data_IF_136025518911
#
_entry.id   IF_136025518911
#
_cell.length_a   1.000
_cell.length_b   1.000
_cell.length_c   1.000
_cell.angle_alpha   90.00
_cell.angle_beta   90.00
_cell.angle_gamma   90.00
#
_symmetry.space_group_name_H-M   'P 1'
#
loop_
_entity.id
_entity.type
_entity.pdbx_description
1 polymer ?
#
# COMPACT_ATOMS: atom_id res chain seq x y z
N UNK A 1 10.91 -29.03 35.22
CA UNK A 1 12.37 -28.97 34.09
C UNK A 1 11.53 -29.04 32.67
N UNK A 2 11.73 -27.80 32.18
CA UNK A 2 11.42 -27.50 30.68
C UNK A 2 9.50 -27.84 30.43
N UNK A 3 8.84 -26.60 30.01
CA UNK A 3 9.37 -25.35 29.48
C UNK A 3 8.45 -24.75 28.54
N UNK A 4 7.92 -23.56 29.67
CA UNK A 4 7.02 -22.63 29.05
C UNK A 4 6.57 -22.17 27.40
N UNK A 5 6.16 -22.41 26.85
CA UNK A 5 6.17 -22.12 25.39
C UNK A 5 5.26 -20.54 25.61
N UNK A 6 6.12 -19.82 25.67
CA UNK A 6 5.60 -18.26 25.42
C UNK A 6 5.15 -17.93 24.11
N UNK A 7 3.97 -18.13 23.68
CA UNK A 7 3.56 -17.58 22.70
C UNK A 7 3.46 -16.43 22.51
N UNK A 8 4.45 -16.05 21.61
CA UNK A 8 4.89 -14.68 21.08
C UNK A 8 3.68 -14.08 20.50
N UNK A 9 3.30 -13.14 20.56
CA UNK A 9 2.04 -12.07 20.48
C UNK A 9 2.31 -11.21 18.98
N UNK A 10 2.31 -11.53 17.72
CA UNK A 10 2.28 -11.28 16.64
C UNK A 10 2.35 -9.66 16.65
N UNK A 11 2.47 -8.71 17.41
CA UNK A 11 2.68 -7.75 16.67
C UNK A 11 3.42 -7.02 15.71
N UNK A 12 2.48 -6.72 14.63
CA UNK A 12 2.90 -5.99 13.46
C UNK A 12 1.95 -6.46 12.25
N UNK A 13 1.25 -5.74 12.00
CA UNK A 13 0.08 -5.86 11.04
C UNK A 13 -0.68 -4.49 10.60
N UNK A 14 -0.27 -3.44 11.46
CA UNK A 14 -0.54 -2.13 10.95
C UNK A 14 0.45 -1.09 10.80
N UNK A 15 0.81 -1.82 9.81
CA UNK A 15 2.07 -1.40 9.12
C UNK A 15 1.85 0.19 8.17
N UNK A 16 2.95 1.24 9.01
CA UNK A 16 2.49 2.69 8.08
C UNK A 16 1.09 3.31 8.25
N UNK A 17 0.39 3.20 9.20
CA UNK A 17 -0.74 5.17 8.97
C UNK A 17 0.16 5.94 8.87
N UNK A 18 0.89 6.32 9.09
CA UNK A 18 1.80 7.55 9.18
C UNK A 18 1.70 8.05 7.46
N UNK A 19 2.11 7.34 6.61
CA UNK A 19 2.54 8.07 4.98
C UNK A 19 1.17 7.80 4.86
N UNK A 20 0.56 7.01 4.56
CA UNK A 20 -1.19 6.76 4.18
C UNK A 20 -1.94 8.42 5.18
N UNK A 21 -1.90 8.71 6.21
CA UNK A 21 -1.84 9.94 6.91
C UNK A 21 -1.84 11.37 6.14
N UNK A 22 -0.62 11.18 5.63
CA UNK A 22 -0.22 12.32 5.21
C UNK A 22 -1.23 13.18 3.68
N UNK A 23 -0.98 11.99 3.08
CA UNK A 23 -1.46 11.87 1.77
C UNK A 23 -3.71 12.20 2.00
N UNK A 24 -4.20 11.52 3.00
CA UNK A 24 -5.08 11.71 3.25
C UNK A 24 -5.25 13.15 3.91
N UNK A 25 -4.62 13.49 4.45
CA UNK A 25 -4.71 15.10 5.09
C UNK A 25 -4.94 15.73 4.24
N UNK A 26 -3.79 15.85 3.15
CA UNK A 26 -3.27 16.72 2.55
C UNK A 26 -5.18 16.42 0.90
N UNK A 27 -5.36 15.31 1.24
CA UNK A 27 -6.79 14.94 0.34
C UNK A 27 -8.08 15.72 1.19
N UNK A 28 -8.03 15.85 2.66
CA UNK A 28 -9.16 16.58 3.00
C UNK A 28 -9.13 18.19 3.34
N UNK A 29 -7.65 18.30 3.37
CA UNK A 29 -6.85 20.15 3.33
C UNK A 29 -7.36 20.61 1.90
N UNK A 30 -7.66 19.97 0.76
CA UNK A 30 -7.69 20.48 -0.34
C UNK A 30 -9.13 20.30 -0.66
N UNK A 31 -10.15 19.80 0.11
CA UNK A 31 -11.77 19.60 0.01
C UNK A 31 -12.46 20.88 0.56
N UNK A 32 -11.79 20.74 1.77
CA UNK A 32 -11.98 21.81 2.80
C UNK A 32 -11.79 23.53 2.29
N UNK A 33 -10.69 23.60 1.66
CA UNK A 33 -10.04 24.57 0.75
C UNK A 33 -11.44 24.76 -0.21
N UNK A 34 -11.09 23.48 -1.54
CA UNK A 34 -11.80 23.93 -2.44
C UNK A 34 -13.47 24.04 -1.84
N UNK A 35 -13.97 23.74 -0.85
CA UNK A 35 -15.53 23.90 -0.38
C UNK A 35 -15.70 25.32 0.21
N UNK A 36 -14.27 25.85 0.67
CA UNK A 36 -14.61 27.57 1.02
C UNK A 36 -14.83 28.28 -0.01
N UNK A 37 -13.47 27.75 -1.42
CA UNK A 37 -13.77 28.71 -2.10
C UNK A 37 -15.08 28.17 -3.03
N UNK A 38 -15.58 27.40 -2.81
CA UNK A 38 -17.11 27.51 -3.44
C UNK A 38 -18.15 28.24 -2.82
N UNK A 39 -18.17 28.51 -1.62
CA UNK A 39 -19.01 29.04 -0.97
C UNK A 39 -18.67 30.20 -0.75
N UNK A 40 -17.69 30.72 -1.15
CA UNK A 40 -17.10 32.30 -1.34
C UNK A 40 -17.88 33.03 -2.80
N UNK A 41 -17.56 31.81 -3.62
CA UNK A 41 -17.36 32.49 -5.11
C UNK A 41 -19.47 32.26 -5.20
N UNK A 42 -20.02 31.21 -4.55
CA UNK A 42 -21.61 31.74 -4.34
C UNK A 42 -22.20 32.83 -3.82
N UNK A 43 -21.35 32.69 -2.55
CA UNK A 43 -21.89 33.85 -1.45
C UNK A 43 -21.34 35.28 -2.86
N UNK A 44 -20.03 35.45 -2.98
CA UNK A 44 -20.14 36.69 -4.35
C UNK A 44 -20.69 36.75 -5.38
N UNK A 45 -21.38 35.73 -6.43
CA UNK A 45 -22.42 35.36 -7.18
C UNK A 45 -24.12 35.65 -6.76
N UNK A 46 -24.16 35.62 -5.55
CA UNK A 46 -25.46 36.05 -5.21
C UNK A 46 -25.70 37.57 -4.39
N UNK A 47 -24.69 37.90 -3.74
CA UNK A 47 -24.58 39.45 -3.83
C UNK A 47 -24.68 40.28 -5.54
N UNK A 48 -23.68 40.16 -6.08
CA UNK A 48 -23.57 40.53 -7.38
C UNK A 48 -24.64 40.49 -8.30
N UNK A 49 -25.63 39.22 -8.20
CA UNK A 49 -26.34 39.29 -9.65
C UNK A 49 -27.85 39.20 -8.99
N UNK A 50 -28.30 38.81 -7.46
CA UNK A 50 -29.52 38.11 -7.14
C UNK A 50 -29.80 39.35 -5.99
N UNK A 51 -28.75 39.58 -5.35
CA UNK A 51 -29.27 40.56 -3.76
C UNK A 51 -28.36 41.49 -3.50
N UNK A 52 -27.77 42.75 -4.36
CA UNK A 52 -26.80 43.89 -4.31
C UNK A 52 -27.17 44.63 -2.82
N UNK A 53 -28.10 44.66 -2.68
CA UNK A 53 -28.73 46.07 -1.56
C UNK A 53 -28.84 45.09 -0.12
N UNK A 54 -28.37 43.96 -0.10
CA UNK A 54 -28.62 42.99 1.25
C UNK A 54 -27.64 42.93 1.83
N UNK A 55 -27.57 42.98 3.34
CA UNK A 55 -25.87 42.84 4.36
C UNK A 55 -25.45 41.60 4.32
N UNK A 56 -24.56 41.45 4.36
CA UNK A 56 -23.40 40.52 4.57
C UNK A 56 -23.50 39.24 4.88
N UNK A 57 -24.23 39.43 6.05
CA UNK A 57 -24.77 38.43 7.09
C UNK A 57 -26.25 37.99 6.88
N UNK A 58 -27.08 38.62 5.73
CA UNK A 58 -28.36 37.70 5.77
C UNK A 58 -27.91 36.95 4.24
N UNK A 59 -27.54 37.97 3.53
CA UNK A 59 -26.81 37.30 1.98
C UNK A 59 -26.07 35.83 2.73
N UNK A 60 -25.18 35.67 3.61
CA UNK A 60 -24.80 34.07 4.72
C UNK A 60 -25.82 33.47 4.99
N UNK A 61 -26.77 33.80 5.97
CA UNK A 61 -27.63 33.08 5.80
C UNK A 61 -28.72 32.25 4.88
N UNK A 62 -29.24 33.39 4.00
CA UNK A 62 -29.84 33.03 2.55
C UNK A 62 -29.01 32.02 2.21
N UNK A 63 -27.82 31.88 1.86
CA UNK A 63 -26.91 30.99 0.92
C UNK A 63 -27.17 29.62 1.91
N UNK A 64 -26.55 29.97 3.01
CA UNK A 64 -26.43 28.60 3.56
C UNK A 64 -27.68 27.81 4.11
N UNK A 65 -28.40 28.66 4.36
CA UNK A 65 -30.14 27.45 4.08
C UNK A 65 -30.30 27.27 2.84
N UNK A 66 -30.27 27.88 1.54
CA UNK A 66 -30.72 27.37 0.67
C UNK A 66 -29.60 26.71 -0.20
N UNK A 67 -28.58 26.27 0.33
CA UNK A 67 -27.67 25.20 -0.36
C UNK A 67 -27.34 24.57 0.67
N UNK A 68 -28.01 24.12 2.14
CA UNK A 68 -27.66 23.63 3.44
C UNK A 68 -27.61 22.34 3.33
N UNK A 69 -28.82 21.73 2.18
CA UNK A 69 -28.66 20.25 1.90
C UNK A 69 -27.01 20.02 1.27
N UNK A 70 -26.94 20.75 0.24
CA UNK A 70 -25.64 20.04 -0.62
C UNK A 70 -24.30 20.18 0.45
N UNK A 71 -24.13 21.08 1.34
CA UNK A 71 -23.25 21.45 2.35
C UNK A 71 -23.34 19.97 3.31
N UNK A 72 -24.60 19.62 3.73
CA UNK A 72 -24.67 18.11 4.16
C UNK A 72 -24.10 16.95 3.62
N UNK A 73 -24.62 17.23 2.57
CA UNK A 73 -23.96 15.88 1.44
C UNK A 73 -22.40 16.05 1.05
N UNK A 74 -21.77 16.82 0.75
CA UNK A 74 -20.56 17.31 0.57
C UNK A 74 -19.55 17.20 1.78
N UNK A 75 -20.43 17.30 3.08
CA UNK A 75 -19.29 16.71 4.43
C UNK A 75 -19.62 15.24 4.45
N UNK A 76 -20.75 14.93 4.32
CA UNK A 76 -20.72 13.15 4.28
C UNK A 76 -20.49 12.79 3.42
N UNK A 77 -19.93 13.10 2.19
CA UNK A 77 -19.25 12.22 1.28
C UNK A 77 -17.65 12.17 1.46
N UNK A 78 -16.78 13.07 2.48
CA UNK A 78 -15.72 13.34 2.74
C UNK A 78 -15.31 12.04 3.83
N UNK A 79 -16.41 10.98 4.60
CA UNK A 79 -15.60 9.60 5.32
C UNK A 79 -15.66 8.86 4.87
N UNK A 80 -16.83 8.87 3.29
CA UNK A 80 -16.58 7.78 2.28
C UNK A 80 -15.80 7.66 1.46
N UNK A 81 -15.23 8.74 1.18
CA UNK A 81 -13.61 8.92 0.23
C UNK A 81 -12.90 8.73 1.27
N UNK A 82 -12.69 9.34 1.74
CA UNK A 82 -11.26 8.72 3.05
C UNK A 82 -11.53 7.58 3.27
N UNK A 83 -12.49 6.53 3.28
CA UNK A 83 -12.58 5.22 4.15
C UNK A 83 -11.98 4.32 2.10
N UNK A 84 -13.00 4.70 1.29
CA UNK A 84 -12.59 4.14 -0.25
C UNK A 84 -10.81 4.49 -0.63
N UNK A 85 -10.27 5.18 -0.37
CA UNK A 85 -9.08 6.03 -0.60
C UNK A 85 -7.97 4.98 0.61
N UNK A 86 -8.05 5.12 1.58
CA UNK A 86 -7.52 4.45 2.76
C UNK A 86 -7.79 2.35 2.30
N UNK A 87 -8.36 1.95 1.85
CA UNK A 87 -9.04 0.77 1.45
C UNK A 87 -8.36 0.62 0.29
N UNK A 88 -8.48 1.45 -1.04
CA UNK A 88 -7.36 1.06 -1.99
C UNK A 88 -5.65 1.47 -1.29
N UNK A 89 -5.37 2.25 -1.21
CA UNK A 89 -4.09 2.45 -0.40
C UNK A 89 -3.10 1.21 0.58
N UNK A 90 -4.05 0.76 0.99
CA UNK A 90 -3.87 -0.79 1.39
C UNK A 90 -3.81 -1.80 1.11
N UNK A 91 -4.68 -1.85 0.40
CA UNK A 91 -4.27 -2.66 -1.11
C UNK A 91 -3.12 -2.80 -2.05
N UNK A 92 -2.67 -1.15 -1.84
CA UNK A 92 -1.56 -1.74 -2.78
C UNK A 92 -0.32 -1.18 -1.88
N UNK A 93 -0.35 -1.15 -0.50
CA UNK A 93 1.33 -1.33 0.17
C UNK A 93 1.07 -2.01 1.15
N UNK A 94 0.27 -2.99 1.73
CA UNK A 94 0.39 -4.57 2.04
C UNK A 94 1.47 -5.62 0.60
N UNK A 95 0.86 -5.77 -0.27
CA UNK A 95 1.83 -6.51 -1.34
C UNK A 95 3.20 -5.73 -1.21
N UNK A 96 3.41 -4.53 -1.67
CA UNK A 96 4.59 -4.03 -1.51
C UNK A 96 5.79 -4.17 -0.02
N UNK A 97 5.37 -4.10 0.53
CA UNK A 97 5.80 -4.39 2.03
C UNK A 97 6.34 -5.92 1.70
N UNK A 98 5.24 -6.83 1.43
CA UNK A 98 5.90 -8.27 1.75
C UNK A 98 6.68 -8.51 0.51
N UNK A 99 6.91 -8.01 -0.86
CA UNK A 99 7.76 -7.51 -1.76
C UNK A 99 9.12 -7.12 -1.32
N UNK A 100 9.32 -6.58 -0.72
CA UNK A 100 10.50 -5.64 0.08
C UNK A 100 11.40 -6.70 1.11
N UNK A 101 10.46 -7.08 1.52
CA UNK A 101 10.95 -8.20 2.98
C UNK A 101 11.80 -9.73 2.07
N UNK A 102 10.99 -10.02 1.26
CA UNK A 102 11.04 -11.14 0.49
C UNK A 102 12.53 -10.96 -0.32
N UNK A 103 12.46 -9.66 -1.12
CA UNK A 103 13.62 -9.41 -1.81
C UNK A 103 14.60 -9.49 -0.82
N UNK A 104 14.84 -8.76 0.53
CA UNK A 104 15.50 -8.65 1.48
C UNK A 104 16.24 -9.72 1.53
N UNK A 105 15.14 -11.13 1.87
CA UNK A 105 15.31 -12.02 2.21
C UNK A 105 16.40 -12.68 1.09
N UNK A 106 15.95 -12.47 -0.15
CA UNK A 106 16.59 -13.27 -1.13
C UNK A 106 18.23 -12.93 -1.42
N UNK A 107 17.92 -11.73 -1.47
CA UNK A 107 19.57 -11.02 -1.67
C UNK A 107 20.56 -11.66 -0.58
N UNK A 108 20.25 -12.31 1.00
CA UNK A 108 20.61 -12.43 1.85
C UNK A 108 21.05 -14.13 1.43
N UNK A 109 20.66 -14.58 0.37
CA UNK A 109 20.78 -15.83 -0.08
C UNK A 109 20.12 -17.55 0.66
N UNK A 110 19.05 -15.91 1.43
CA UNK A 110 18.34 -17.21 2.56
C UNK A 110 17.43 -18.28 1.50
N UNK A 111 16.56 -18.97 1.57
CA UNK A 111 15.52 -19.84 1.10
C UNK A 111 14.56 -19.14 1.20
N UNK A 112 13.90 -18.55 0.22
CA UNK A 112 12.76 -17.79 0.55
C UNK A 112 11.24 -18.41 -0.32
N UNK A 113 10.44 -18.39 -0.01
CA UNK A 113 8.82 -19.15 -0.17
C UNK A 113 8.59 -18.27 -1.38
N UNK A 114 7.39 -19.04 -2.18
CA UNK A 114 7.00 -18.40 -3.31
C UNK A 114 6.12 -17.22 -3.20
N UNK A 115 6.20 -15.92 -3.16
CA UNK A 115 5.10 -14.92 -3.40
C UNK A 115 4.11 -15.26 -3.67
N UNK A 116 2.64 -14.71 -3.09
CA UNK A 116 1.58 -15.35 -3.26
C UNK A 116 1.03 -13.69 -2.60
N UNK A 117 0.04 -13.08 -3.50
CA UNK A 117 -0.68 -11.75 -3.24
C UNK A 117 -2.41 -12.57 -3.13
N UNK A 118 -3.02 -11.72 -2.64
CA UNK A 118 -4.57 -11.74 -2.46
C UNK A 118 -4.58 -11.62 -3.87
N UNK A 119 -5.75 -12.50 -4.41
CA UNK A 119 -6.49 -12.41 -5.98
C UNK A 119 -7.17 -10.98 -6.79
N UNK A 120 -7.54 -9.97 -5.55
CA UNK A 120 -7.43 -8.86 -5.70
C UNK A 120 -6.94 -7.57 -5.39
N UNK A 121 -5.32 -7.65 -5.39
CA UNK A 121 -4.20 -7.49 -5.81
C UNK A 121 -3.88 -6.94 -6.78
N UNK A 122 -3.18 -5.36 -6.93
CA UNK A 122 -2.55 -5.17 -8.39
C UNK A 122 -1.54 -5.24 -8.87
N UNK A 123 -0.77 -6.36 -7.85
CA UNK A 123 0.79 -6.61 -8.09
C UNK A 123 0.85 -8.17 -8.55
N UNK A 124 -0.12 -8.95 -8.35
CA UNK A 124 0.06 -10.07 -8.62
C UNK A 124 1.47 -10.53 -10.17
N UNK A 125 1.29 -9.85 -11.16
CA UNK A 125 1.85 -10.00 -12.35
C UNK A 125 3.76 -9.90 -11.89
N UNK A 126 3.12 -8.79 -11.02
CA UNK A 126 5.40 -8.84 -9.99
C UNK A 126 5.68 -9.88 -9.10
N UNK A 127 4.66 -10.53 -8.59
CA UNK A 127 4.31 -11.76 -7.66
C UNK A 127 5.01 -12.50 -8.77
N UNK A 128 4.18 -13.06 -9.80
CA UNK A 128 4.74 -13.85 -10.58
C UNK A 128 5.93 -13.97 -11.53
N UNK A 129 6.57 -12.46 -11.36
CA UNK A 129 7.55 -12.19 -12.29
C UNK A 129 8.60 -12.72 -11.20
N UNK A 130 8.47 -12.79 -9.83
CA UNK A 130 9.53 -12.56 -8.78
C UNK A 130 9.87 -14.39 -8.78
N UNK A 131 8.51 -14.70 -8.41
CA UNK A 131 8.16 -16.59 -8.57
C UNK A 131 9.28 -17.06 -9.78
N UNK A 132 9.17 -16.50 -10.96
CA UNK A 132 10.21 -17.18 -11.93
C UNK A 132 11.80 -16.73 -12.15
N UNK A 133 11.41 -15.83 -11.51
CA UNK A 133 13.23 -15.32 -11.68
C UNK A 133 14.04 -16.09 -10.12
N UNK A 134 13.47 -16.18 -9.11
CA UNK A 134 13.52 -17.23 -8.40
C UNK A 134 13.91 -18.43 -8.50
N UNK A 135 12.87 -19.07 -9.07
CA UNK A 135 12.47 -20.70 -9.73
C UNK A 135 14.12 -20.66 -10.76
N UNK A 136 14.70 -19.94 -11.33
CA UNK A 136 15.48 -20.59 -12.48
C UNK A 136 16.77 -20.06 -11.93
N UNK A 137 17.25 -18.97 -10.53
CA UNK A 137 18.19 -18.54 -9.83
C UNK A 137 18.45 -20.58 -8.68
N UNK A 138 17.11 -20.70 -8.35
CA UNK A 138 16.88 -22.38 -7.27
C UNK A 138 17.81 -23.33 -8.31
N UNK A 139 17.34 -23.37 -9.60
CA UNK A 139 17.71 -24.69 -10.90
C UNK A 139 19.04 -24.53 -10.42
N UNK A 140 20.06 -23.40 -10.92
CA UNK A 140 21.39 -23.48 -11.37
C UNK A 140 22.25 -23.72 -10.04
N UNK A 141 21.64 -23.54 -8.81
CA UNK A 141 22.61 -23.80 -7.71
C UNK A 141 22.01 -25.54 -7.81
N UNK A 142 21.27 -25.53 -7.80
CA UNK A 142 21.27 -27.50 -7.21
C UNK A 142 21.99 -28.30 -9.12
N UNK A 143 21.97 -27.58 -9.49
CA UNK A 143 22.81 -28.13 -10.62
C UNK A 143 24.43 -27.93 -10.83
N UNK A 144 24.81 -26.65 -9.97
CA UNK A 144 26.25 -26.86 -10.02
C UNK A 144 27.04 -27.85 -8.65
N UNK A 145 26.05 -28.37 -8.21
CA UNK A 145 26.71 -29.58 -6.98
C UNK A 145 27.07 -30.91 -7.53
N UNK A 146 25.85 -31.18 -8.90
CA UNK A 146 25.96 -32.92 -9.75
C UNK A 146 27.62 -32.73 -10.61
N UNK A 147 28.38 -31.50 -10.92
CA UNK A 147 29.55 -31.59 -12.02
C UNK A 147 30.85 -31.42 -10.90
N UNK A 148 30.87 -31.79 -9.92
CA UNK A 148 32.12 -31.22 -8.80
C UNK A 148 32.70 -32.83 -8.02
N UNK A 149 31.88 -33.92 -8.87
CA UNK A 149 32.20 -35.31 -8.46
C UNK A 149 32.55 -36.44 -9.44
N UNK A 150 32.95 -35.50 -10.79
CA UNK A 150 33.73 -36.70 -11.93
C UNK A 150 34.54 -36.15 -12.26
N UNK A 151 35.59 -36.53 -11.42
CA UNK A 151 37.18 -35.87 -12.02
C UNK A 151 38.43 -36.52 -10.93
N UNK A 152 38.26 -37.60 -10.51
CA UNK A 152 39.93 -38.37 -10.43
C UNK A 152 39.88 -39.50 -10.56
N UNK A 153 41.01 -39.46 -11.81
CA UNK A 153 41.50 -41.04 -12.53
C UNK A 153 41.89 -42.00 -11.61
N UNK A 154 42.47 -42.90 -12.01
CA UNK A 154 42.11 -44.30 -11.40
C UNK A 154 43.48 -44.32 -10.82
N UNK A 155 44.31 -44.91 -10.12
CA UNK A 155 45.68 -45.34 -9.84
C UNK A 155 45.46 -46.71 -9.85
N UNK A 156 45.53 -47.84 -10.51
CA UNK A 156 45.35 -49.47 -10.45
C UNK A 156 46.86 -49.48 -10.80
N UNK A 157 47.26 -50.89 -10.10
CA UNK A 157 48.46 -51.76 -9.98
C UNK A 157 49.81 -50.44 -8.83
N UNK A 158 50.14 -51.67 -8.06
CA UNK A 158 51.19 -51.60 -7.61
C UNK A 158 51.54 -52.80 -6.25
N UNK A 159 51.92 -54.15 -7.04
CA UNK A 159 51.84 -55.75 -6.71
C UNK A 159 53.29 -55.37 -6.29
N UNK A 160 53.76 -55.39 -4.89
CA UNK A 160 55.42 -56.51 -4.57
C UNK A 160 55.49 -56.26 -3.04
N UNK A 161 55.29 -57.43 -2.58
CA UNK A 161 56.39 -57.52 -1.31
C UNK A 161 55.95 -58.53 0.03
#
# INVERSE_FOLDING_TARGET
>A
MSMSQTNTKRRRALVDPEVQGDVLRKIAIHWVVFFVCNACALMIWIRLFEQPDVNWGQTFGDTAKRFLPFFIITLALIPAFVWDTLKLTNRFAGPILRLRSTLSDASRGLKVAPLHFRTNDYWQEIAENFNTVMAGSIDKNASGDADADVGKPTDENQVDG
#
